data_IF_211632206578
#
_entry.id   IF_211632206578
#
_cell.length_a   1.000
_cell.length_b   1.000
_cell.length_c   1.000
_cell.angle_alpha   90.00
_cell.angle_beta   90.00
_cell.angle_gamma   90.00
#
_symmetry.space_group_name_H-M   'P 1'
#
loop_
_entity.id
_entity.type
_entity.pdbx_description
1 polymer ?
#
# COMPACT_ATOMS: atom_id res chain seq x y z
N UNK A 1 -1.04 -3.87 4.42
CA UNK A 1 -1.10 -4.07 2.66
C UNK A 1 -1.89 -2.77 2.63
N UNK A 2 -3.21 -2.49 2.61
CA UNK A 2 -4.29 -1.36 2.12
C UNK A 2 -4.20 -0.14 2.39
N UNK A 3 -3.03 0.52 3.15
CA UNK A 3 -2.47 1.58 3.29
C UNK A 3 -1.09 1.30 1.81
N UNK A 4 -0.79 0.99 2.21
CA UNK A 4 0.77 1.08 1.09
C UNK A 4 0.11 0.93 -0.46
N UNK A 5 -1.19 0.08 -0.48
CA UNK A 5 -1.46 -0.17 -1.81
C UNK A 5 -2.24 1.75 -2.38
N UNK A 6 -3.17 1.95 -1.11
CA UNK A 6 -3.69 3.35 -0.69
C UNK A 6 -2.51 4.94 -1.61
N UNK A 7 -1.47 4.68 -0.89
CA UNK A 7 -0.38 5.46 -0.94
C UNK A 7 0.29 5.01 -2.68
N UNK A 8 0.46 4.36 -3.05
CA UNK A 8 0.40 3.58 -4.42
C UNK A 8 -0.07 4.01 -5.49
N UNK A 9 -1.45 3.97 -4.93
CA UNK A 9 -2.12 4.59 -5.79
C UNK A 9 -2.60 6.45 -6.38
N UNK A 10 -2.04 6.81 -4.65
CA UNK A 10 -2.13 8.26 -4.84
C UNK A 10 -0.81 8.87 -5.51
N UNK A 11 0.41 8.05 -5.35
CA UNK A 11 1.42 8.73 -6.25
C UNK A 11 1.85 8.96 -7.15
N UNK A 12 1.07 7.47 -7.61
CA UNK A 12 0.59 6.90 -9.49
C UNK A 12 0.41 7.71 -9.99
N UNK A 13 -0.92 8.03 -9.40
CA UNK A 13 -1.76 9.54 -9.91
C UNK A 13 -1.19 11.00 -10.13
N UNK A 14 -0.87 11.19 -8.89
CA UNK A 14 -0.18 12.74 -8.77
C UNK A 14 1.10 12.70 -9.98
N UNK A 15 2.00 11.92 -9.99
CA UNK A 15 2.72 11.66 -11.09
C UNK A 15 2.58 11.69 -12.85
N UNK A 16 1.24 11.88 -13.03
CA UNK A 16 0.96 11.98 -14.46
C UNK A 16 0.80 13.03 -14.21
N UNK A 17 1.39 14.26 -15.24
CA UNK A 17 1.23 15.59 -15.60
C UNK A 17 -0.04 15.54 -16.26
N UNK A 18 -1.07 15.79 -16.18
CA UNK A 18 -2.53 16.38 -16.89
C UNK A 18 -2.62 17.73 -16.70
N UNK A 19 -2.66 18.63 -15.68
CA UNK A 19 -2.42 19.73 -16.18
C UNK A 19 -1.36 20.87 -16.92
N UNK A 20 -2.55 21.41 -17.58
CA UNK A 20 -1.92 22.51 -18.65
C UNK A 20 -0.69 23.83 -18.43
N UNK A 21 -0.84 23.28 -16.85
CA UNK A 21 0.27 24.38 -16.72
C UNK A 21 2.04 23.65 -15.92
N UNK A 22 1.60 22.35 -16.25
CA UNK A 22 2.77 21.19 -15.42
C UNK A 22 3.69 21.17 -17.19
N UNK A 23 3.15 21.63 -18.44
CA UNK A 23 3.69 21.36 -19.35
C UNK A 23 3.83 22.62 -19.90
N UNK A 24 5.13 22.85 -21.06
CA UNK A 24 5.91 23.59 -22.20
C UNK A 24 4.63 23.12 -23.22
N UNK A 25 4.53 24.39 -24.12
CA UNK A 25 3.77 24.32 -25.06
C UNK A 25 4.36 23.20 -26.31
N UNK A 26 5.57 22.83 -26.04
CA UNK A 26 6.57 21.99 -26.96
C UNK A 26 6.24 20.65 -26.08
N UNK A 27 5.79 20.66 -25.26
CA UNK A 27 5.24 19.29 -24.88
C UNK A 27 6.41 18.69 -23.64
N UNK A 28 7.13 19.57 -23.25
CA UNK A 28 8.25 19.45 -22.12
C UNK A 28 7.92 19.42 -21.03
N UNK A 29 8.19 18.98 -19.81
CA UNK A 29 7.97 19.46 -18.42
C UNK A 29 8.52 20.77 -18.19
N UNK A 30 7.97 21.48 -17.20
CA UNK A 30 8.33 23.02 -17.23
C UNK A 30 9.65 22.68 -15.51
N UNK A 31 9.72 21.86 -14.96
CA UNK A 31 10.25 21.30 -13.87
C UNK A 31 11.62 20.43 -14.58
N UNK A 32 12.83 20.55 -14.90
CA UNK A 32 13.47 19.26 -15.21
C UNK A 32 13.56 18.68 -14.23
N UNK A 33 13.45 17.02 -14.19
CA UNK A 33 13.52 16.19 -13.69
C UNK A 33 12.52 15.87 -12.44
N UNK A 34 11.16 16.22 -12.50
CA UNK A 34 10.43 16.58 -11.23
C UNK A 34 9.29 15.00 -11.85
N UNK A 35 9.65 14.64 -13.10
CA UNK A 35 8.82 13.61 -13.37
C UNK A 35 9.67 11.84 -12.73
N UNK A 36 11.15 12.37 -13.30
CA UNK A 36 12.01 11.69 -12.35
C UNK A 36 11.29 11.38 -11.18
N UNK A 37 11.84 12.17 -9.86
CA UNK A 37 11.15 12.20 -8.88
C UNK A 37 10.12 11.59 -8.25
N UNK A 38 9.27 11.90 -9.31
CA UNK A 38 7.84 11.35 -9.13
C UNK A 38 7.87 9.70 -9.33
N UNK A 39 8.46 9.43 -10.42
CA UNK A 39 8.37 8.16 -10.36
C UNK A 39 9.30 7.33 -9.67
N UNK A 40 10.22 8.01 -9.16
CA UNK A 40 10.74 7.14 -8.14
C UNK A 40 10.11 7.06 -6.06
N UNK A 41 9.62 7.85 -6.55
CA UNK A 41 8.23 7.85 -5.37
C UNK A 41 7.39 6.55 -5.29
N UNK A 42 6.93 6.69 -6.72
CA UNK A 42 6.00 5.76 -6.85
C UNK A 42 6.30 4.11 -7.13
N UNK A 43 7.86 4.27 -6.99
CA UNK A 43 8.73 3.04 -7.52
C UNK A 43 8.98 2.72 -5.74
N UNK A 44 9.32 3.54 -5.14
CA UNK A 44 9.20 3.30 -3.38
C UNK A 44 8.05 2.76 -3.03
N UNK A 45 6.76 3.50 -3.22
CA UNK A 45 5.53 3.07 -2.65
C UNK A 45 5.44 1.27 -2.85
N UNK A 46 5.58 1.23 -4.72
CA UNK A 46 5.43 -0.04 -4.78
C UNK A 46 6.23 -1.27 -4.20
N UNK A 47 7.90 -0.90 -3.69
CA UNK A 47 8.43 -1.75 -3.40
C UNK A 47 7.70 -2.01 -1.76
N UNK A 48 7.28 -1.30 -0.74
CA UNK A 48 6.64 -1.21 0.50
C UNK A 48 5.13 -2.25 0.27
N UNK A 49 4.51 -1.42 -0.93
CA UNK A 49 3.16 -2.43 -0.75
C UNK A 49 3.38 -3.77 -1.45
N UNK A 50 4.58 -3.96 -1.83
CA UNK A 50 5.10 -5.37 -2.42
C UNK A 50 5.51 -6.19 -0.64
N UNK A 51 6.51 -5.28 -0.23
CA UNK A 51 7.30 -6.14 1.14
C UNK A 51 5.59 -5.95 2.45
N UNK A 52 4.67 -5.21 1.96
CA UNK A 52 3.45 -5.51 3.23
C UNK A 52 2.76 -6.90 2.38
N UNK A 53 2.50 -7.33 1.20
CA UNK A 53 1.62 -8.10 0.75
C UNK A 53 2.73 -9.60 0.53
N UNK A 54 3.94 -9.68 0.99
CA UNK A 54 4.60 -10.89 1.65
C UNK A 54 4.59 -11.02 3.05
N UNK A 55 4.56 -10.37 3.55
CA UNK A 55 4.47 -10.05 4.92
C UNK A 55 3.07 -10.46 5.26
N UNK A 56 2.05 -10.64 4.43
CA UNK A 56 0.72 -10.26 4.56
C UNK A 56 0.30 -12.10 4.41
N UNK A 57 0.74 -12.67 3.51
CA UNK A 57 0.82 -13.76 3.22
C UNK A 57 1.52 -14.63 4.26
N UNK A 58 2.80 -14.22 4.87
CA UNK A 58 3.44 -14.79 5.65
C UNK A 58 2.74 -14.80 7.43
N UNK A 59 2.30 -13.82 7.61
CA UNK A 59 1.06 -14.16 8.77
C UNK A 59 -0.08 -14.97 8.23
N UNK A 60 -0.57 -15.09 7.01
CA UNK A 60 -1.46 -15.96 6.52
C UNK A 60 -1.04 -17.63 6.32
N UNK A 61 -0.08 -17.88 6.98
CA UNK A 61 0.88 -19.19 6.87
C UNK A 61 1.50 -19.77 5.99
N UNK A 62 1.91 -18.88 4.86
CA UNK A 62 2.72 -19.15 3.59
C UNK A 62 3.79 -19.28 4.08
N UNK A 63 3.88 -20.53 3.17
CA UNK A 63 5.37 -20.91 3.83
C UNK A 63 5.87 -20.08 2.69
N UNK A 64 7.82 -20.08 2.80
CA UNK A 64 8.87 -19.75 1.75
C UNK A 64 9.21 -19.76 0.59
N UNK A 65 9.18 -21.85 0.52
CA UNK A 65 8.51 -21.73 -0.70
C UNK A 65 7.90 -21.24 -1.46
N UNK A 66 6.49 -21.25 -1.10
CA UNK A 66 5.12 -20.82 -1.73
C UNK A 66 5.54 -19.45 -2.43
N UNK A 67 6.09 -18.57 -1.40
CA UNK A 67 6.42 -17.50 -1.76
C UNK A 67 7.68 -17.38 -2.65
N UNK A 68 8.79 -18.26 -2.62
CA UNK A 68 9.65 -18.50 -3.51
C UNK A 68 8.96 -18.71 -5.15
N UNK A 69 8.09 -19.13 -4.80
CA UNK A 69 7.46 -20.37 -6.61
C UNK A 69 6.96 -19.31 -6.67
N UNK A 70 6.37 -18.04 -6.11
CA UNK A 70 5.32 -16.81 -6.68
C UNK A 70 6.55 -16.41 -7.60
N UNK A 71 7.71 -15.64 -6.56
CA UNK A 71 8.52 -14.65 -6.86
C UNK A 71 9.66 -14.85 -7.71
N UNK A 72 9.75 -16.21 -8.51
CA UNK A 72 10.16 -16.81 -9.08
C UNK A 72 11.62 -16.89 -8.78
N UNK A 73 11.85 -17.21 -7.26
CA UNK A 73 13.30 -17.45 -6.19
C UNK A 73 13.55 -18.42 -5.07
N UNK A 74 14.38 -19.18 -5.31
CA UNK A 74 14.36 -20.13 -4.38
C UNK A 74 14.02 -19.57 -2.76
N UNK A 75 13.35 -20.39 -2.14
CA UNK A 75 12.96 -20.25 -0.79
C UNK A 75 13.79 -19.50 0.15
N UNK A 76 14.91 -19.81 0.14
CA UNK A 76 16.06 -19.23 0.89
C UNK A 76 16.69 -17.87 0.52
N UNK A 77 16.27 -17.18 -0.77
CA UNK A 77 16.50 -15.99 -1.35
C UNK A 77 15.40 -14.98 -0.75
N UNK A 78 14.33 -15.93 -0.66
CA UNK A 78 12.94 -15.01 -0.82
C UNK A 78 12.74 -14.91 0.73
N UNK A 79 13.18 -15.67 1.38
CA UNK A 79 13.38 -15.68 3.55
C UNK A 79 14.40 -14.66 3.40
N UNK A 80 15.46 -14.41 2.81
CA UNK A 80 16.97 -13.45 3.09
C UNK A 80 16.04 -12.52 2.91
N UNK A 81 15.53 -11.77 1.56
CA UNK A 81 15.05 -10.35 1.41
C UNK A 81 14.13 -10.45 2.64
N UNK A 82 13.05 -10.91 2.65
CA UNK A 82 11.37 -10.47 3.63
C UNK A 82 11.11 -11.09 4.97
N UNK A 83 12.52 -11.69 5.59
CA UNK A 83 12.51 -12.03 7.24
C UNK A 83 12.20 -11.02 7.84
N UNK A 84 13.15 -9.98 7.73
CA UNK A 84 13.29 -8.68 8.57
C UNK A 84 12.16 -7.98 8.56
N UNK A 85 11.19 -7.29 7.43
CA UNK A 85 9.97 -6.94 7.32
C UNK A 85 8.89 -7.85 7.77
N UNK A 86 9.64 -9.13 7.89
CA UNK A 86 7.97 -9.89 8.90
C UNK A 86 8.40 -9.79 9.94
N UNK A 87 9.56 -9.77 10.91
CA UNK A 87 9.82 -9.27 12.17
C UNK A 87 9.28 -8.24 12.75
N UNK A 88 9.97 -7.24 11.78
CA UNK A 88 9.55 -6.03 12.25
C UNK A 88 7.77 -5.53 12.83
N UNK A 89 7.05 -6.32 11.70
CA UNK A 89 5.71 -6.34 11.52
C UNK A 89 5.18 -7.27 12.99
N UNK A 90 5.96 -8.58 12.88
CA UNK A 90 5.63 -9.46 14.43
C UNK A 90 5.61 -8.49 15.53
N UNK A 91 6.80 -7.30 15.69
CA UNK A 91 6.64 -7.02 16.91
C UNK A 91 6.02 -5.72 16.85
N UNK A 92 5.87 -5.26 15.94
CA UNK A 92 4.57 -3.59 16.21
C UNK A 92 3.33 -4.51 16.80
N UNK A 93 3.09 -5.86 16.13
CA UNK A 93 1.79 -6.01 16.79
C UNK A 93 2.20 -6.75 18.21
N UNK A 94 3.11 -6.98 18.42
CA UNK A 94 3.25 -7.73 20.05
C UNK A 94 3.51 -6.44 20.86
N UNK A 95 3.55 -5.29 20.30
CA UNK A 95 3.96 -3.84 20.94
C UNK A 95 2.70 -2.75 21.30
N UNK A 96 2.01 -2.84 21.15
CA UNK A 96 1.06 -2.01 20.87
C UNK A 96 1.13 -1.09 21.88
N UNK A 97 1.13 0.21 21.35
CA UNK A 97 0.89 1.45 22.66
C UNK A 97 2.37 1.46 23.49
N UNK A 98 3.46 1.22 23.39
CA UNK A 98 4.90 1.85 23.84
C UNK A 98 5.26 2.83 22.89
N UNK A 99 4.97 3.62 21.73
CA UNK A 99 4.93 4.72 21.13
C UNK A 99 5.54 6.04 22.04
N UNK A 100 6.11 6.21 23.08
CA UNK A 100 6.62 7.47 23.27
C UNK A 100 7.80 7.66 23.02
N UNK A 101 7.97 8.63 22.14
CA UNK A 101 8.75 9.72 21.98
C UNK A 101 9.49 9.46 20.55
N UNK A 102 9.14 9.95 20.00
CA UNK A 102 9.04 10.99 18.37
C UNK A 102 8.60 11.91 17.62
N UNK A 103 7.74 12.66 18.22
CA UNK A 103 6.61 13.35 17.62
C UNK A 103 6.78 13.72 15.98
N UNK A 104 6.58 13.48 14.99
CA UNK A 104 7.22 13.51 13.63
C UNK A 104 6.58 12.43 12.94
N UNK A 105 6.38 12.84 11.66
CA UNK A 105 5.55 12.30 10.32
C UNK A 105 5.48 10.76 10.93
N UNK A 106 6.19 10.01 11.48
CA UNK A 106 6.25 8.32 12.00
C UNK A 106 4.99 8.41 12.79
N UNK A 107 4.94 9.18 13.60
CA UNK A 107 3.81 9.29 14.18
C UNK A 107 2.02 8.87 14.17
N UNK A 108 2.10 9.70 12.39
CA UNK A 108 0.76 9.58 11.66
C UNK A 108 0.54 8.44 10.95
N UNK A 109 1.92 7.64 10.52
CA UNK A 109 2.22 6.97 9.82
C UNK A 109 1.43 5.35 10.59
N UNK A 110 1.89 5.36 12.09
CA UNK A 110 1.51 4.80 13.05
C UNK A 110 0.37 4.85 13.33
N UNK A 111 -0.16 5.66 13.80
CA UNK A 111 -1.86 5.56 14.18
C UNK A 111 -2.45 5.00 12.91
N UNK A 112 -1.81 5.55 11.32
CA UNK A 112 -3.24 4.93 10.41
C UNK A 112 -3.21 3.63 10.62
N UNK A 113 -1.78 3.00 10.59
CA UNK A 113 -1.52 1.61 10.65
C UNK A 113 -1.96 0.75 11.77
N UNK A 114 -2.28 1.14 12.98
CA UNK A 114 -2.77 0.76 13.97
C UNK A 114 -4.40 0.83 13.61
N UNK A 115 -4.93 1.82 12.96
CA UNK A 115 -6.23 2.42 13.21
C UNK A 115 -6.95 1.26 12.00
N UNK A 116 -6.30 1.08 10.97
CA UNK A 116 -6.63 -0.08 10.02
C UNK A 116 -6.34 -1.62 10.07
N UNK A 117 -5.34 -1.59 11.29
CA UNK A 117 -5.38 -2.97 11.90
C UNK A 117 -6.71 -3.47 13.03
N UNK A 118 -7.00 -2.48 13.76
CA UNK A 118 -7.93 -2.34 15.19
C UNK A 118 -9.29 -2.65 14.69
N UNK A 119 -9.78 -1.77 13.61
CA UNK A 119 -11.34 -2.07 12.66
C UNK A 119 -10.78 -2.21 11.14
N UNK A 120 -10.58 -2.92 10.38
CA UNK A 120 -10.68 -3.43 9.21
C UNK A 120 -12.31 -2.89 8.32
N UNK A 121 -13.19 -3.19 9.14
CA UNK A 121 -14.62 -3.02 8.48
C UNK A 121 -14.24 -1.75 7.87
N UNK A 122 -14.18 -0.51 9.30
CA UNK A 122 -14.50 0.91 8.77
C UNK A 122 -13.03 1.43 8.26
N UNK A 123 -12.01 0.52 7.77
CA UNK A 123 -10.73 1.37 7.06
C UNK A 123 -11.22 0.35 5.54
N UNK A 124 -11.94 -0.81 5.15
CA UNK A 124 -12.60 -0.70 3.89
C UNK A 124 -13.68 -0.49 3.90
N UNK A 125 -14.52 0.55 4.05
CA UNK A 125 -15.79 1.94 3.85
C UNK A 125 -14.85 2.80 3.64
N UNK A 126 -13.83 3.45 4.34
CA UNK A 126 -13.08 4.65 4.04
C UNK A 126 -12.36 4.11 2.63
N UNK A 127 -12.03 3.08 2.14
CA UNK A 127 -11.39 2.46 1.06
C UNK A 127 -12.58 2.76 0.13
N UNK A 128 -13.76 2.40 0.03
CA UNK A 128 -14.67 2.30 -0.66
C UNK A 128 -15.38 3.84 -1.01
N UNK A 129 -15.22 4.41 0.06
CA UNK A 129 -15.00 6.07 -0.41
C UNK A 129 -14.53 6.82 -0.89
N UNK A 130 -13.16 6.19 -1.32
CA UNK A 130 -12.22 6.90 -1.36
C UNK A 130 -12.26 6.15 -3.12
N UNK A 131 -12.14 5.04 -3.28
CA UNK A 131 -12.55 4.21 -4.83
C UNK A 131 -13.59 4.95 -5.52
N UNK A 132 -14.41 4.70 -4.97
CA UNK A 132 -16.11 5.67 -5.18
C UNK A 132 -15.91 6.96 -5.60
N UNK A 133 -15.03 7.91 -5.42
CA UNK A 133 -14.79 9.33 -5.59
C UNK A 133 -13.75 9.53 -6.43
N UNK A 134 -12.90 8.83 -6.94
CA UNK A 134 -12.01 8.36 -8.12
C UNK A 134 -11.51 7.40 -8.45
N UNK A 135 -13.23 6.78 -9.08
CA UNK A 135 -13.81 6.18 -10.29
C UNK A 135 -13.68 6.74 -11.29
N UNK A 136 -13.17 6.79 -12.70
CA UNK A 136 -13.65 7.26 -13.73
C UNK A 136 -15.28 6.44 -14.13
N UNK A 137 -16.17 7.42 -14.30
CA UNK A 137 -17.66 6.49 -14.41
C UNK A 137 -17.89 5.59 -15.30
N UNK A 138 -17.01 4.84 -16.63
CA UNK A 138 -17.15 3.65 -16.97
C UNK A 138 -16.85 2.75 -16.04
N UNK A 139 -16.20 2.30 -14.69
CA UNK A 139 -16.05 1.25 -14.40
C UNK A 139 -17.31 0.60 -13.01
N UNK A 140 -18.56 0.11 -13.29
CA UNK A 140 -19.26 -0.65 -12.52
C UNK A 140 -18.63 -1.66 -11.25
N UNK A 141 -18.15 -0.51 -10.43
CA UNK A 141 -17.22 -1.35 -9.66
C UNK A 141 -18.12 -1.46 -7.97
N UNK A 142 -19.78 -0.93 -8.09
CA UNK A 142 -20.24 -1.33 -7.25
C UNK A 142 -20.31 0.02 -6.06
N UNK A 143 -20.98 -0.26 -5.13
CA UNK A 143 -21.15 0.87 -3.87
C UNK A 143 -20.25 0.42 -3.13
N UNK A 144 -19.63 -0.68 -2.45
CA UNK A 144 -18.77 -1.46 -1.92
C UNK A 144 -17.61 -2.29 -2.46
N UNK A 145 -16.75 -1.62 -3.47
CA UNK A 145 -15.23 -2.23 -4.04
C UNK A 145 -14.61 -3.11 -3.59
N UNK A 146 -14.50 -2.54 -1.95
CA UNK A 146 -13.43 -2.84 -1.47
C UNK A 146 -14.18 -3.96 0.38
N UNK A 147 -14.59 -3.30 0.93
CA UNK A 147 -15.85 -3.93 1.69
C UNK A 147 -16.31 -5.15 1.03
N UNK A 148 -17.47 -5.17 0.50
CA UNK A 148 -17.65 -6.31 -0.62
C UNK A 148 -16.80 -7.48 -0.56
N UNK A 149 -15.94 -7.37 -0.13
CA UNK A 149 -14.71 -8.55 -0.47
C UNK A 149 -14.84 -9.31 1.13
N UNK A 150 -15.03 -8.20 1.92
CA UNK A 150 -15.02 -8.91 3.13
C UNK A 150 -16.28 -9.64 3.95
N UNK A 151 -17.34 -8.91 3.44
CA UNK A 151 -18.71 -9.50 3.74
C UNK A 151 -18.63 -11.09 3.30
N UNK A 152 -18.04 -11.30 1.71
CA UNK A 152 -18.03 -12.42 1.50
C UNK A 152 -17.10 -13.89 2.08
N UNK A 153 -16.11 -13.21 2.79
CA UNK A 153 -15.42 -14.48 3.68
C UNK A 153 -15.48 -14.60 4.73
N UNK A 154 -16.64 -14.07 5.16
CA UNK A 154 -17.62 -14.26 6.99
C UNK A 154 -18.69 -14.82 6.54
N UNK A 155 -19.12 -15.57 5.48
CA UNK A 155 -20.10 -16.32 4.95
C UNK A 155 -19.71 -17.78 4.53
N UNK A 156 -17.94 -17.44 3.93
CA UNK A 156 -17.65 -18.94 4.01
C UNK A 156 -17.07 -19.99 4.76
#
# INVERSE_FOLDING_TARGET
MAYEAYELADLARAAVPIAGHELRPDGGVLTPGSTVTDAAHVLRAARRFFEAAVVFERIGGASWQRIGDVLGVEAPTARVRFAMAEACFREELNAPGTGGGHAGTRDAMSWWRAHMTGDPLETALDLDDWVLRHADGDNDLGTTPVSGGLARRERG
#
